data_IF_472132809016
#
_entry.id   IF_472132809016
#
_cell.length_a   1.000
_cell.length_b   1.000
_cell.length_c   1.000
_cell.angle_alpha   90.00
_cell.angle_beta   90.00
_cell.angle_gamma   90.00
#
_symmetry.space_group_name_H-M   'P 1'
#
loop_
_entity.id
_entity.type
_entity.pdbx_description
1 polymer ?
#
# COMPACT_ATOMS: atom_id res chain seq x y z
N UNK A 1 29.81 15.06 0.90
CA UNK A 1 29.13 14.52 -0.26
C UNK A 1 29.34 13.68 -0.92
N UNK A 2 30.51 12.99 -0.75
CA UNK A 2 30.92 11.71 -1.46
C UNK A 2 30.54 10.27 -1.19
N UNK A 3 30.46 10.44 0.86
CA UNK A 3 29.91 9.06 0.98
C UNK A 3 28.15 9.21 1.20
N UNK A 4 27.32 10.21 0.34
CA UNK A 4 26.26 10.14 0.20
C UNK A 4 26.03 9.90 -1.22
N UNK A 5 26.71 10.67 -2.22
CA UNK A 5 26.70 9.87 -3.38
C UNK A 5 27.00 8.61 -3.35
N UNK A 6 27.46 8.20 -2.51
CA UNK A 6 28.04 6.32 -2.80
C UNK A 6 26.67 5.57 -2.14
N UNK A 7 26.19 6.24 -1.34
CA UNK A 7 24.94 5.54 -0.37
C UNK A 7 24.37 5.52 -1.66
N UNK A 8 23.33 7.37 -1.92
CA UNK A 8 22.79 6.61 -2.96
C UNK A 8 22.99 5.97 -4.26
N UNK A 9 24.14 5.16 -4.48
CA UNK A 9 24.14 4.24 -5.84
C UNK A 9 24.16 2.93 -5.25
N UNK A 10 24.44 2.84 -3.95
CA UNK A 10 23.94 1.57 -3.31
C UNK A 10 22.28 1.28 -3.51
N UNK A 11 21.64 2.94 -3.37
CA UNK A 11 19.90 2.70 -3.28
C UNK A 11 19.53 2.51 -5.03
N UNK A 12 20.10 3.16 -5.83
CA UNK A 12 20.24 2.77 -7.09
C UNK A 12 20.71 1.40 -7.74
N UNK A 13 21.68 0.95 -7.26
CA UNK A 13 21.91 -0.72 -7.75
C UNK A 13 20.84 -1.48 -7.36
N UNK A 14 20.47 -1.69 -5.90
CA UNK A 14 19.23 -2.01 -5.09
C UNK A 14 18.13 -2.32 -6.33
N UNK A 15 17.64 -0.90 -6.89
CA UNK A 15 16.59 -0.45 -7.19
C UNK A 15 16.84 -1.44 -8.79
N UNK A 16 17.65 -1.64 -9.37
CA UNK A 16 17.52 -2.65 -10.71
C UNK A 16 17.21 -4.19 -10.88
N UNK A 17 17.58 -4.49 -9.86
CA UNK A 17 17.05 -6.03 -9.79
C UNK A 17 16.79 -6.24 -8.13
N UNK A 18 15.74 -5.63 -7.87
CA UNK A 18 15.00 -5.65 -6.40
C UNK A 18 14.93 -7.20 -6.09
N UNK A 19 15.81 -7.89 -5.07
CA UNK A 19 15.74 -9.23 -4.47
C UNK A 19 16.26 -8.83 -2.86
N UNK A 20 15.56 -9.80 -2.33
CA UNK A 20 15.81 -9.41 -0.67
C UNK A 20 16.83 -10.34 -0.42
N UNK A 21 17.68 -9.47 0.21
CA UNK A 21 19.14 -9.32 1.01
C UNK A 21 20.28 -8.72 1.17
N UNK A 22 21.03 -8.87 1.30
CA UNK A 22 22.12 -8.03 1.38
C UNK A 22 22.99 -7.84 0.03
N UNK A 23 23.48 -6.93 -0.39
CA UNK A 23 24.44 -6.40 -1.65
C UNK A 23 25.63 -6.15 -1.54
N UNK A 24 26.72 -5.60 -1.98
CA UNK A 24 27.40 -4.27 -1.77
C UNK A 24 28.40 -3.62 -3.26
N UNK A 25 28.94 -2.73 -3.03
CA UNK A 25 29.39 -2.39 -4.24
C UNK A 25 30.49 -0.89 -3.81
N UNK A 26 31.31 -1.31 -4.59
CA UNK A 26 32.48 0.35 -4.67
C UNK A 26 32.49 1.29 -5.91
N UNK A 27 32.00 2.61 -5.00
CA UNK A 27 31.98 3.85 -5.97
C UNK A 27 32.69 4.80 -5.18
N UNK A 28 33.75 4.94 -6.34
CA UNK A 28 35.00 5.85 -5.81
C UNK A 28 35.87 5.27 -4.87
N UNK A 29 36.32 4.42 -4.64
CA UNK A 29 36.97 3.37 -3.56
C UNK A 29 35.96 3.50 -2.12
N UNK A 30 34.84 3.92 -1.93
CA UNK A 30 33.84 3.77 -1.33
C UNK A 30 33.52 3.04 -0.93
N UNK A 31 33.46 1.74 -0.02
CA UNK A 31 32.55 0.53 0.14
C UNK A 31 31.11 1.24 0.91
N UNK A 32 30.19 0.31 -0.28
CA UNK A 32 28.88 1.12 -0.19
C UNK A 32 28.13 -0.68 0.36
N UNK A 33 27.47 -1.16 1.29
CA UNK A 33 26.53 -2.24 1.51
C UNK A 33 25.42 -1.71 1.54
N UNK A 34 24.57 -2.46 1.36
CA UNK A 34 22.83 -2.16 0.74
C UNK A 34 22.34 -3.37 1.48
N UNK A 35 20.78 -3.44 2.19
CA UNK A 35 20.56 -4.11 2.60
C UNK A 35 18.72 -4.23 1.97
N UNK A 36 18.18 -5.23 1.05
CA UNK A 36 16.85 -5.08 1.17
C UNK A 36 16.08 -6.24 1.57
N UNK A 37 15.11 -5.27 2.34
CA UNK A 37 14.12 -6.59 3.03
C UNK A 37 12.70 -6.25 2.92
N UNK A 38 12.41 -7.20 2.79
CA UNK A 38 10.26 -7.10 2.16
C UNK A 38 9.53 -6.97 3.68
N UNK A 39 8.35 -6.28 3.11
CA UNK A 39 7.66 -5.80 3.91
C UNK A 39 6.25 -6.56 3.62
N UNK A 40 5.73 -7.13 4.49
CA UNK A 40 4.56 -8.15 4.58
C UNK A 40 3.57 -7.54 4.67
N UNK A 41 3.29 -6.20 4.82
CA UNK A 41 2.38 -4.92 5.03
C UNK A 41 2.10 -3.85 3.88
N UNK A 42 0.91 -3.40 3.70
CA UNK A 42 0.99 -2.19 2.32
C UNK A 42 1.16 -0.45 3.89
N UNK A 43 1.61 -0.24 3.97
CA UNK A 43 1.77 1.44 4.46
C UNK A 43 2.19 2.81 3.62
N UNK A 44 1.41 3.77 3.23
CA UNK A 44 1.86 4.74 3.05
C UNK A 44 0.58 5.54 2.64
N UNK A 45 0.52 7.05 2.12
CA UNK A 45 -0.49 8.20 2.03
C UNK A 45 -0.36 8.28 0.53
N UNK A 46 -2.06 7.26 0.18
CA UNK A 46 -2.65 7.51 -0.54
C UNK A 46 -3.78 8.73 -1.43
N UNK A 47 -3.12 9.22 -2.53
CA UNK A 47 -4.45 10.79 -2.51
C UNK A 47 -6.06 10.22 -2.80
N UNK A 48 -6.73 11.27 -3.15
CA UNK A 48 -7.78 10.75 -3.19
C UNK A 48 -8.17 9.95 -4.45
N UNK A 49 -9.17 9.20 -4.93
CA UNK A 49 -9.21 8.32 -5.62
C UNK A 49 -7.76 7.72 -6.38
N UNK A 50 -6.65 7.75 -5.65
CA UNK A 50 -5.69 6.98 -6.05
C UNK A 50 -5.76 5.50 -5.65
N UNK A 51 -4.59 4.92 -6.19
CA UNK A 51 -5.03 3.05 -5.91
C UNK A 51 -3.87 2.41 -5.18
N UNK A 52 -4.42 2.36 -3.74
CA UNK A 52 -3.09 1.28 -2.83
C UNK A 52 -3.63 -0.09 -3.72
N UNK A 53 -2.72 -1.28 -4.00
CA UNK A 53 -3.21 -2.54 -4.84
C UNK A 53 -1.80 -3.19 -3.51
N UNK A 54 -3.00 -4.21 -2.85
CA UNK A 54 -2.34 -5.43 -1.56
C UNK A 54 -2.67 -6.76 -2.86
N UNK A 55 -0.84 -7.49 -2.97
CA UNK A 55 -1.31 -8.74 -3.42
C UNK A 55 -1.01 -9.90 -2.21
N UNK A 56 -1.89 -10.47 -3.17
CA UNK A 56 -2.59 -11.58 -2.43
C UNK A 56 -1.91 -13.21 -2.71
N UNK A 57 -1.97 -14.13 -2.17
CA UNK A 57 -1.27 -15.18 -2.09
C UNK A 57 -2.36 -16.55 -2.71
N UNK A 58 -3.22 -15.77 -2.65
CA UNK A 58 -4.59 -16.84 -2.92
C UNK A 58 -5.25 -17.87 -1.59
N UNK A 59 -4.78 -17.39 -0.31
CA UNK A 59 -4.93 -18.12 0.63
C UNK A 59 -6.32 -17.28 1.15
N UNK A 60 -7.28 -18.14 2.25
CA UNK A 60 -8.09 -17.72 2.93
C UNK A 60 -7.09 -16.66 3.80
N UNK A 61 -7.91 -15.50 4.31
CA UNK A 61 -6.96 -14.36 5.08
C UNK A 61 -7.86 -13.21 5.53
N UNK A 62 -8.06 -12.28 6.71
CA UNK A 62 -8.16 -11.45 6.84
C UNK A 62 -7.35 -10.40 6.95
N UNK A 63 -7.94 -9.49 5.74
CA UNK A 63 -7.10 -8.36 5.86
C UNK A 63 -7.81 -7.30 7.16
N UNK A 64 -6.62 -6.67 7.49
CA UNK A 64 -7.04 -5.65 8.43
C UNK A 64 -6.84 -4.02 7.72
N UNK A 65 -7.19 -3.25 7.33
CA UNK A 65 -7.26 -2.08 6.98
C UNK A 65 -7.67 -0.74 7.69
N UNK A 66 -6.59 -0.07 8.12
CA UNK A 66 -6.58 0.65 8.77
C UNK A 66 -6.46 2.07 8.23
N UNK A 67 -7.10 2.93 8.44
CA UNK A 67 -6.89 4.49 7.91
C UNK A 67 -7.37 5.39 8.48
N UNK A 68 -6.83 6.48 7.85
CA UNK A 68 -7.28 8.29 8.13
C UNK A 68 -6.37 8.42 9.72
N UNK A 69 -5.44 9.15 9.54
CA UNK A 69 -3.81 9.69 10.47
C UNK A 69 -5.35 10.82 11.45
N UNK A 70 -5.27 10.21 12.85
CA UNK A 70 -6.24 10.73 13.88
C UNK A 70 -5.84 12.10 13.67
N UNK A 71 -6.00 13.03 14.25
CA UNK A 71 -5.84 14.58 14.05
C UNK A 71 -5.42 15.25 13.09
N UNK A 72 -5.05 14.46 11.93
CA UNK A 72 -4.47 15.16 10.76
C UNK A 72 -5.25 16.11 9.97
N UNK A 73 -5.49 17.19 9.85
CA UNK A 73 -6.48 18.43 9.40
C UNK A 73 -6.89 18.36 8.33
N UNK A 74 -6.32 17.29 7.70
CA UNK A 74 -6.10 17.01 6.08
C UNK A 74 -6.82 15.88 5.96
N UNK A 75 -6.45 14.79 6.82
CA UNK A 75 -7.19 13.69 6.70
C UNK A 75 -8.59 13.58 7.62
N UNK A 76 -8.64 14.22 8.67
CA UNK A 76 -10.17 14.28 9.89
C UNK A 76 -10.07 16.02 9.88
N UNK A 77 -10.66 16.30 8.86
CA UNK A 77 -11.18 17.34 9.17
C UNK A 77 -12.17 18.12 9.73
N UNK A 78 -12.63 17.01 10.45
CA UNK A 78 -13.65 17.20 11.65
C UNK A 78 -15.41 17.84 11.30
N UNK A 79 -15.19 17.63 9.89
CA UNK A 79 -16.60 17.19 9.23
C UNK A 79 -17.26 15.94 8.88
N UNK A 80 -17.66 15.92 8.42
CA UNK A 80 -18.70 14.59 7.72
C UNK A 80 -19.40 14.83 6.57
N UNK A 81 -18.90 15.58 5.91
CA UNK A 81 -19.58 16.06 4.30
C UNK A 81 -19.12 15.17 3.23
N UNK A 82 -19.74 14.62 2.43
CA UNK A 82 -19.53 13.59 1.02
C UNK A 82 -19.16 14.44 0.33
N UNK A 83 -17.96 15.31 0.18
CA UNK A 83 -17.33 16.18 -0.80
C UNK A 83 -15.77 15.91 -0.79
N UNK A 84 -14.89 16.38 -1.57
CA UNK A 84 -13.81 16.37 -0.96
C UNK A 84 -12.97 17.45 -0.46
N UNK A 85 -12.28 17.22 0.64
CA UNK A 85 -11.24 17.43 1.61
C UNK A 85 -12.75 18.19 2.77
N UNK A 86 -14.02 17.61 3.10
CA UNK A 86 -14.96 17.75 3.81
C UNK A 86 -15.40 16.79 4.31
N UNK A 87 -14.80 15.80 4.26
CA UNK A 87 -14.87 14.42 5.24
C UNK A 87 -13.46 13.81 5.43
N UNK A 88 -13.26 12.42 6.20
CA UNK A 88 -12.19 11.82 6.08
C UNK A 88 -12.67 10.81 4.95
N UNK A 89 -11.47 10.33 4.58
CA UNK A 89 -11.51 9.17 3.16
C UNK A 89 -12.54 8.22 3.55
N UNK A 90 -13.35 7.99 2.65
CA UNK A 90 -14.09 6.95 2.35
C UNK A 90 -13.56 5.51 1.62
N UNK A 91 -13.32 4.33 1.85
CA UNK A 91 -12.93 3.86 0.86
C UNK A 91 -13.91 2.84 -0.37
N UNK A 92 -13.12 3.10 -0.73
CA UNK A 92 -13.92 1.96 -2.29
C UNK A 92 -13.10 1.06 -2.60
N UNK A 93 -13.35 -0.89 -2.08
CA UNK A 93 -12.36 -1.93 -1.95
C UNK A 93 -12.94 -2.66 -3.46
N UNK A 94 -12.07 -3.33 -3.64
CA UNK A 94 -12.42 -4.16 -4.77
C UNK A 94 -11.24 -5.89 -4.85
N UNK A 95 -11.89 -6.29 -4.72
CA UNK A 95 -11.34 -8.32 -4.31
C UNK A 95 -11.27 -8.79 -5.87
N UNK A 96 -10.27 -8.97 -6.10
CA UNK A 96 -10.45 -9.92 -7.43
C UNK A 96 -9.17 -11.07 -7.30
N UNK A 97 -10.91 -12.22 -7.48
CA UNK A 97 -10.22 -13.46 -7.77
C UNK A 97 -8.79 -14.46 -8.87
N UNK A 98 -9.21 -15.11 -8.87
CA UNK A 98 -8.25 -15.92 -10.33
C UNK A 98 -8.54 -15.86 -11.36
N UNK A 99 -10.21 -15.87 -11.21
CA UNK A 99 -11.02 -15.97 -12.62
C UNK A 99 -11.21 -13.95 -12.92
N UNK A 100 -10.62 -13.68 -12.52
CA UNK A 100 -10.87 -12.42 -12.77
C UNK A 100 -12.46 -11.59 -12.56
N UNK A 101 -13.11 -12.40 -11.70
CA UNK A 101 -14.40 -11.88 -11.14
C UNK A 101 -14.05 -10.70 -10.10
N UNK A 102 -14.60 -10.17 -9.92
CA UNK A 102 -14.70 -8.67 -8.77
C UNK A 102 -15.50 -8.37 -7.92
N UNK A 103 -15.53 -8.78 -6.26
CA UNK A 103 -16.81 -8.07 -5.51
C UNK A 103 -16.02 -6.99 -4.75
N UNK A 104 -16.90 -6.13 -4.89
CA UNK A 104 -16.70 -4.44 -4.46
C UNK A 104 -17.42 -4.12 -3.14
N UNK A 105 -16.59 -3.79 -2.06
CA UNK A 105 -16.98 -3.11 -0.88
C UNK A 105 -16.51 -1.51 -0.56
N UNK A 106 -17.70 -1.40 -0.04
CA UNK A 106 -17.65 0.95 -0.02
C UNK A 106 -17.91 1.06 1.63
N UNK A 107 -17.40 1.68 1.81
CA UNK A 107 -17.25 2.13 3.66
C UNK A 107 -17.20 3.38 3.75
N UNK A 108 -17.55 3.91 4.80
CA UNK A 108 -17.02 5.49 5.21
C UNK A 108 -16.59 5.44 6.89
N UNK A 109 -15.96 6.51 6.71
CA UNK A 109 -14.94 6.51 7.77
C UNK A 109 -15.98 6.99 8.50
N UNK A 110 -17.14 8.34 8.21
CA UNK A 110 -18.34 8.90 8.97
C UNK A 110 -19.52 7.77 8.80
N UNK A 111 -20.91 9.29 9.30
CA UNK A 111 -22.40 9.12 8.71
C UNK A 111 -22.04 9.49 7.68
N UNK A 112 -21.98 8.75 6.44
CA UNK A 112 -22.28 9.76 4.97
C UNK A 112 -23.43 8.35 4.56
N UNK A 113 -23.71 7.36 4.84
CA UNK A 113 -24.95 6.07 4.29
C UNK A 113 -25.82 6.98 3.59
N UNK A 114 -27.00 7.98 3.98
CA UNK A 114 -27.94 8.72 3.55
C UNK A 114 -27.70 9.79 2.06
N UNK A 115 -25.65 9.74 2.02
CA UNK A 115 -25.81 10.52 0.91
C UNK A 115 -24.93 9.55 -0.59
N UNK A 116 -24.52 8.41 0.30
CA UNK A 116 -23.44 7.53 -1.12
C UNK A 116 -23.81 6.53 -0.56
N UNK A 117 -24.64 5.74 -0.23
CA UNK A 117 -25.07 4.18 0.39
C UNK A 117 -24.10 3.44 0.77
N UNK A 118 -22.99 4.27 0.72
CA UNK A 118 -21.75 2.85 1.53
C UNK A 118 -21.99 2.87 2.57
N UNK A 119 -21.67 1.73 3.36
CA UNK A 119 -21.71 1.26 4.94
C UNK A 119 -20.66 2.34 5.53
N UNK A 120 -21.64 2.75 7.05
CA UNK A 120 -20.62 3.55 7.75
C UNK A 120 -19.76 3.00 8.72
N UNK A 121 -18.07 2.87 8.61
CA UNK A 121 -17.46 2.08 10.04
C UNK A 121 -17.66 3.29 11.24
N UNK A 122 -17.63 2.62 12.08
CA UNK A 122 -17.71 2.87 13.87
C UNK A 122 -16.09 2.55 14.35
N UNK A 123 -15.63 1.15 14.03
CA UNK A 123 -14.37 0.38 14.46
C UNK A 123 -13.07 1.31 14.16
N UNK A 124 -12.52 1.66 15.85
CA UNK A 124 -11.34 2.49 15.62
C UNK A 124 -10.22 1.57 15.24
N UNK A 125 -9.07 2.22 14.79
CA UNK A 125 -7.94 1.65 14.39
C UNK A 125 -7.00 1.97 15.44
N UNK A 126 -5.80 1.11 15.36
CA UNK A 126 -5.06 1.39 16.11
C UNK A 126 -3.98 2.72 15.92
N UNK A 127 -3.40 3.04 16.74
CA UNK A 127 -2.85 4.85 16.85
C UNK A 127 -1.58 4.51 15.89
N UNK A 128 -1.70 5.47 14.89
CA UNK A 128 -2.24 6.23 14.41
C UNK A 128 -3.47 6.80 13.98
N UNK A 129 -4.70 5.44 13.29
CA UNK A 129 -5.38 5.74 12.69
C UNK A 129 -7.00 5.52 13.43
N UNK A 130 -7.72 6.40 12.81
CA UNK A 130 -8.52 7.04 13.38
C UNK A 130 -10.13 5.09 12.79
N UNK A 131 -9.34 4.95 11.78
CA UNK A 131 -10.46 4.06 11.22
C UNK A 131 -9.93 1.82 10.92
N UNK A 132 -10.57 1.21 11.37
CA UNK A 132 -10.51 0.04 10.79
C UNK A 132 -11.65 -0.55 10.01
N UNK A 133 -11.01 -1.44 9.24
CA UNK A 133 -12.22 -2.26 8.57
C UNK A 133 -11.53 -3.87 8.70
N UNK A 134 -12.16 -4.81 8.80
CA UNK A 134 -11.47 -6.23 8.70
C UNK A 134 -12.25 -7.06 6.84
N UNK A 135 -11.64 -6.97 6.30
CA UNK A 135 -11.80 -7.30 5.20
C UNK A 135 -11.39 -9.01 4.89
N UNK A 136 -12.51 -9.72 4.62
CA UNK A 136 -12.47 -11.27 4.73
C UNK A 136 -11.86 -11.43 2.98
N UNK A 137 -10.91 -12.21 3.30
CA UNK A 137 -10.41 -12.61 2.00
C UNK A 137 -10.41 -14.27 1.60
N UNK A 138 -11.08 -14.77 0.50
CA UNK A 138 -11.47 -16.24 0.39
C UNK A 138 -10.59 -16.83 -0.53
N UNK A 139 -9.90 -18.07 -0.85
CA UNK A 139 -9.52 -18.74 -1.29
C UNK A 139 -9.32 -18.49 -2.95
N UNK A 140 -8.70 -18.66 -3.60
CA UNK A 140 -8.71 -18.29 -4.68
C UNK A 140 -8.63 -16.59 -4.98
N UNK A 141 -8.89 -15.41 -3.88
CA UNK A 141 -8.70 -13.99 -4.07
C UNK A 141 -7.35 -13.67 -4.08
N UNK A 142 -6.98 -13.00 -5.38
CA UNK A 142 -5.54 -12.67 -6.40
C UNK A 142 -4.98 -11.34 -5.48
N UNK A 143 -5.75 -9.97 -5.44
CA UNK A 143 -5.61 -8.80 -5.35
C UNK A 143 -7.10 -8.24 -4.54
N UNK A 144 -6.29 -7.13 -3.77
CA UNK A 144 -7.23 -5.96 -3.11
C UNK A 144 -6.44 -4.38 -4.11
N UNK A 145 -7.83 -3.92 -4.47
CA UNK A 145 -7.45 -2.30 -4.72
C UNK A 145 -8.58 -1.40 -4.02
N UNK A 146 -7.46 -0.80 -3.45
CA UNK A 146 -7.99 0.15 -2.50
C UNK A 146 -8.41 1.65 -2.86
N UNK A 147 -9.12 2.32 -3.16
CA UNK A 147 -9.54 3.57 -3.32
C UNK A 147 -10.12 4.54 -2.42
N UNK A 148 -9.17 5.53 -1.98
CA UNK A 148 -9.42 6.51 -1.10
C UNK A 148 -10.89 7.27 -1.83
N UNK A 149 -12.16 7.85 -1.31
CA UNK A 149 -12.35 9.23 -2.17
C UNK A 149 -12.97 10.00 -0.71
N UNK A 150 -13.28 11.20 -0.97
CA UNK A 150 -13.93 12.43 -0.86
C UNK A 150 -12.55 13.12 -0.15
N UNK A 151 -11.37 12.44 0.29
CA UNK A 151 -9.83 12.87 0.87
C UNK A 151 -8.69 11.94 0.25
N UNK A 152 -7.75 12.32 0.57
CA UNK A 152 -6.13 11.78 0.42
C UNK A 152 -6.15 11.17 2.31
N UNK A 153 -5.46 10.15 2.07
CA UNK A 153 -5.62 9.21 3.56
C UNK A 153 -4.12 8.38 3.61
N UNK A 154 -3.86 8.30 4.83
CA UNK A 154 -2.66 7.27 5.28
C UNK A 154 -3.58 6.08 5.27
N UNK A 155 -2.92 4.94 4.76
CA UNK A 155 -3.01 3.87 4.81
C UNK A 155 -2.31 2.74 5.28
N UNK A 156 -2.67 1.71 6.16
CA UNK A 156 -1.82 0.56 6.18
C UNK A 156 -3.02 -0.60 5.76
N UNK A 157 -2.36 -2.09 5.89
CA UNK A 157 -2.99 -3.06 5.20
C UNK A 157 -2.35 -3.78 5.81
N UNK A 158 -2.94 -5.04 6.76
CA UNK A 158 -2.14 -6.18 7.29
C UNK A 158 -2.86 -7.22 7.10
N UNK A 159 -1.94 -8.41 7.21
CA UNK A 159 -2.86 -9.81 7.80
C UNK A 159 -3.07 -9.78 8.54
N UNK A 160 -4.18 -10.50 9.22
CA UNK A 160 -4.92 -10.45 10.62
C UNK A 160 -3.42 -11.27 11.45
N UNK A 161 -2.84 -10.33 12.95
CA UNK A 161 -1.78 -11.46 13.66
C UNK A 161 -2.06 -12.98 13.82
N UNK A 162 -3.27 -13.14 14.06
CA UNK A 162 -4.14 -14.51 14.33
C UNK A 162 -3.79 -15.09 13.19
N UNK A 163 -3.96 -14.84 11.92
CA UNK A 163 -3.49 -15.93 10.71
C UNK A 163 -1.70 -16.25 10.55
N UNK A 164 -2.33 -17.58 10.02
CA UNK A 164 -0.80 -18.20 9.92
C UNK A 164 -0.22 -18.06 8.82
N UNK A 165 -0.51 -17.19 7.99
CA UNK A 165 -0.28 -17.02 6.60
C UNK A 165 0.10 -15.33 6.47
N UNK A 166 0.69 -14.83 6.90
CA UNK A 166 1.68 -13.47 6.11
C UNK A 166 1.20 -13.08 4.62
N UNK A 167 0.98 -11.84 4.66
CA UNK A 167 0.60 -11.18 3.23
C UNK A 167 2.21 -11.72 2.46
N UNK A 168 1.87 -11.51 1.04
CA UNK A 168 3.21 -11.58 0.28
C UNK A 168 3.58 -10.08 0.57
N UNK A 169 5.17 -9.98 -0.03
CA UNK A 169 6.06 -9.06 0.24
C UNK A 169 4.98 -7.69 -0.31
N UNK A 170 4.67 -6.79 0.34
CA UNK A 170 3.95 -5.35 -0.42
C UNK A 170 4.88 -4.51 -0.35
N UNK A 171 6.17 -3.92 -0.32
CA UNK A 171 6.97 -3.11 -0.64
C UNK A 171 8.37 -3.80 -0.11
N UNK A 172 9.48 -3.10 -0.08
CA UNK A 172 10.84 -3.66 -0.24
C UNK A 172 11.42 -2.32 0.27
N UNK A 173 11.86 -2.14 1.50
CA UNK A 173 12.79 -1.13 1.94
C UNK A 173 14.03 -1.59 2.01
N UNK A 174 14.52 -0.80 1.43
CA UNK A 174 16.42 -0.51 1.09
C UNK A 174 17.01 0.52 1.72
N UNK A 175 17.48 -0.37 2.81
CA UNK A 175 18.97 0.59 3.34
C UNK A 175 20.30 0.58 2.99
N UNK A 176 20.74 1.66 2.60
CA UNK A 176 22.32 1.73 1.83
C UNK A 176 23.54 2.75 2.68
N UNK A 177 23.89 1.95 2.97
CA UNK A 177 25.47 2.59 3.88
C UNK A 177 27.08 2.88 3.31
N UNK A 178 27.32 3.95 3.29
CA UNK A 178 28.60 4.29 3.03
C UNK A 178 29.87 4.66 3.97
N UNK A 179 30.77 4.04 3.97
CA UNK A 179 31.90 4.59 4.90
C UNK A 179 33.41 4.78 3.93
N UNK A 180 34.06 6.12 4.54
CA UNK A 180 35.26 6.59 3.80
C UNK A 180 35.84 6.02 4.64
N UNK A 181 36.92 4.90 4.49
CA UNK A 181 37.92 4.22 4.79
C UNK A 181 38.94 5.42 5.59
N UNK A 182 39.35 6.11 4.87
CA UNK A 182 40.45 7.07 5.00
C UNK A 182 40.12 8.49 6.21
N UNK A 183 38.70 8.82 6.15
CA UNK A 183 38.18 9.92 7.22
C UNK A 183 36.87 9.57 7.95
N UNK A 184 36.88 8.00 7.94
CA UNK A 184 35.98 7.21 8.81
C UNK A 184 34.58 7.97 8.80
N UNK A 185 34.05 8.80 7.43
CA UNK A 185 32.72 9.38 7.81
C UNK A 185 31.86 8.30 7.35
N UNK A 186 30.73 7.90 8.08
CA UNK A 186 29.94 7.13 7.61
C UNK A 186 28.54 7.75 7.24
N UNK A 187 27.91 7.25 6.23
CA UNK A 187 26.45 7.96 5.52
C UNK A 187 25.54 6.67 5.52
N UNK A 188 24.60 6.93 6.14
CA UNK A 188 23.20 5.71 5.40
C UNK A 188 22.19 6.62 5.23
N UNK A 189 21.35 6.13 4.40
CA UNK A 189 20.14 6.17 3.54
C UNK A 189 18.82 5.28 3.35
N UNK A 190 17.79 5.51 3.72
CA UNK A 190 16.73 4.45 3.31
C UNK A 190 15.51 4.96 2.38
N UNK A 191 14.94 3.88 1.67
CA UNK A 191 14.06 3.79 1.07
C UNK A 191 13.12 2.94 0.52
N UNK A 192 11.78 3.15 0.46
CA UNK A 192 10.69 2.14 0.78
C UNK A 192 9.93 2.63 -1.00
N UNK A 193 10.02 1.15 -1.57
CA UNK A 193 9.55 1.23 -2.95
C UNK A 193 8.06 0.29 -2.97
N UNK A 194 6.74 0.55 -3.10
CA UNK A 194 5.87 -0.40 -2.98
C UNK A 194 5.84 -1.13 -4.17
N UNK A 195 4.91 -2.06 -4.61
CA UNK A 195 4.72 -3.04 -5.74
C UNK A 195 4.16 -2.32 -6.59
N UNK A 196 4.26 -2.38 -7.92
CA UNK A 196 3.53 -0.78 -8.95
C UNK A 196 2.04 -1.72 -8.89
N UNK A 197 1.28 -0.79 -8.84
CA UNK A 197 -0.16 -0.83 -9.04
C UNK A 197 -0.66 -0.75 -10.71
N UNK A 198 -1.27 -1.37 -10.65
CA UNK A 198 -2.11 -1.12 -12.38
C UNK A 198 -2.83 0.19 -12.26
N UNK A 199 -2.66 1.07 -13.11
CA UNK A 199 -3.53 2.21 -13.21
C UNK A 199 -5.35 1.89 -13.89
N UNK A 200 -5.99 2.63 -12.20
CA UNK A 200 -7.59 2.38 -12.01
C UNK A 200 -8.61 2.29 -13.60
N UNK A 201 -8.10 2.51 -14.69
CA UNK A 201 -8.09 2.78 -15.95
C UNK A 201 -8.55 1.06 -16.74
N UNK A 202 -7.66 0.31 -16.34
CA UNK A 202 -7.59 -0.99 -16.52
C UNK A 202 -8.80 -1.95 -16.13
N UNK A 203 -9.41 -1.72 -14.86
CA UNK A 203 -10.61 -2.05 -14.05
C UNK A 203 -12.12 -2.05 -15.37
N UNK A 204 -12.05 -1.24 -15.69
CA UNK A 204 -13.27 -0.43 -16.73
C UNK A 204 -13.46 -1.62 -18.02
N UNK A 205 -12.08 -1.78 -18.72
CA UNK A 205 -11.91 -3.20 -20.15
C UNK A 205 -12.39 -4.03 -19.93
N UNK A 206 -13.12 -4.80 -18.71
CA UNK A 206 -13.42 -6.32 -18.77
C UNK A 206 -15.02 -5.87 -18.68
N UNK A 207 -15.20 -5.60 -19.60
CA UNK A 207 -16.94 -5.59 -20.06
C UNK A 207 -16.89 -6.86 -20.82
N UNK A 208 -18.18 -8.26 -20.50
CA UNK A 208 -18.45 -9.32 -20.88
C UNK A 208 -18.22 -9.20 -22.68
N UNK A 209 -17.09 -9.82 -23.25
CA UNK A 209 -17.58 -10.68 -24.52
C UNK A 209 -18.77 -11.94 -24.37
N UNK A 210 -20.01 -11.74 -23.91
CA UNK A 210 -20.88 -12.85 -24.23
C UNK A 210 -20.75 -13.37 -25.43
N UNK A 211 -20.78 -15.01 -25.49
CA UNK A 211 -20.86 -15.77 -26.55
C UNK A 211 -20.51 -15.35 -27.94
N UNK A 212 -20.47 -14.88 -28.69
CA UNK A 212 -20.61 -14.43 -30.38
C UNK A 212 -20.82 -16.40 -30.51
N UNK A 213 -22.36 -17.13 -30.19
CA UNK A 213 -22.80 -17.81 -30.98
C UNK A 213 -23.51 -17.23 -32.48
N UNK A 214 -22.94 -18.30 -33.05
CA UNK A 214 -22.80 -18.07 -34.86
C UNK A 214 -24.73 -18.17 -34.93
N UNK A 215 -24.82 -16.83 -35.56
CA UNK A 215 -26.29 -17.55 -36.74
C UNK A 215 -25.60 -16.97 -38.08
#
# INVERSE_FOLDING_TARGET
>A
ARAFSAAEAGIEDALKAITVGSGNLTVDGIDVNYTVTGQQFLQGRFPENGVAQVILDGNENILTIEWVEEGDPVEDPGTCVGKTGEAPASLLISVINSDYEVRRVGINACVLRYTNNLEDISDFGDFPYLRRYNLEISDGDQLVRIRPVYNSTSLQVTADPDSFDPLPDQAYLISSSAQIKTTKEAKAIEVTRLEPAAPPIFDYVLFSGGNLDHL
#
